data_IF_586472323235
#
_entry.id   IF_586472323235
#
_cell.length_a   1.000
_cell.length_b   1.000
_cell.length_c   1.000
_cell.angle_alpha   90.00
_cell.angle_beta   90.00
_cell.angle_gamma   90.00
#
_symmetry.space_group_name_H-M   'P 1'
#
loop_
_entity.id
_entity.type
_entity.pdbx_description
1 polymer ?
#
# COMPACT_ATOMS: atom_id res chain seq x y z
N UNK A 1 3.39 -11.82 -37.36
CA UNK A 1 3.07 -11.15 -36.47
C UNK A 1 4.52 -10.76 -35.94
N UNK A 2 4.88 -9.63 -36.10
CA UNK A 2 6.40 -9.20 -35.29
C UNK A 2 5.93 -9.10 -33.72
N UNK A 3 6.33 -10.05 -33.24
CA UNK A 3 6.20 -9.61 -31.55
C UNK A 3 7.61 -8.97 -31.21
N UNK A 4 7.22 -7.40 -30.14
CA UNK A 4 8.25 -6.39 -30.03
C UNK A 4 8.09 -6.59 -28.55
N UNK A 5 9.41 -7.08 -27.78
CA UNK A 5 9.54 -6.54 -26.51
C UNK A 5 9.31 -5.35 -26.27
N UNK A 6 8.22 -5.06 -25.05
CA UNK A 6 8.21 -4.07 -24.32
C UNK A 6 8.26 -4.31 -23.05
N UNK A 7 9.26 -3.04 -21.89
CA UNK A 7 9.90 -3.13 -20.75
C UNK A 7 8.69 -2.29 -20.67
N UNK A 8 8.40 -2.51 -19.06
CA UNK A 8 7.29 -2.10 -18.18
C UNK A 8 6.81 -2.06 -16.70
N UNK A 9 6.89 -1.60 -16.07
CA UNK A 9 7.13 -1.49 -14.65
C UNK A 9 5.48 -1.33 -13.64
N UNK A 10 5.38 -2.24 -12.72
CA UNK A 10 4.46 -2.72 -11.90
C UNK A 10 4.80 -1.93 -10.37
N UNK A 11 3.98 -1.75 -9.65
CA UNK A 11 4.10 -0.98 -8.61
C UNK A 11 4.08 -2.55 -7.22
N UNK A 12 5.26 -2.68 -6.32
CA UNK A 12 4.97 -4.20 -5.53
C UNK A 12 5.16 -3.66 -4.04
N UNK A 13 4.71 -4.39 -3.08
CA UNK A 13 4.97 -4.08 -1.81
C UNK A 13 6.30 -4.36 -1.74
N UNK A 14 7.22 -3.35 -0.73
CA UNK A 14 8.69 -3.97 -0.59
C UNK A 14 9.11 -4.81 0.55
N UNK A 15 7.76 -5.17 1.24
CA UNK A 15 7.72 -5.99 2.21
C UNK A 15 7.36 -7.57 1.78
N UNK A 16 6.10 -7.46 1.18
CA UNK A 16 5.64 -8.62 0.78
C UNK A 16 5.81 -9.18 -0.85
N UNK A 17 7.00 -8.60 -1.30
CA UNK A 17 7.69 -8.79 -2.83
C UNK A 17 6.41 -9.34 -3.81
N UNK A 18 5.27 -9.62 -3.66
CA UNK A 18 4.58 -9.92 -4.14
C UNK A 18 3.08 -9.50 -4.65
N UNK A 19 2.69 -9.99 -5.95
CA UNK A 19 1.26 -9.85 -6.62
C UNK A 19 0.60 -10.49 -6.26
N UNK A 20 0.26 -11.27 -4.66
CA UNK A 20 -0.71 -11.66 -4.53
C UNK A 20 -2.20 -11.29 -5.09
N UNK A 21 -2.43 -10.21 -5.14
CA UNK A 21 -3.61 -10.11 -6.16
C UNK A 21 -3.67 -10.89 -7.52
N UNK A 22 -3.63 -11.96 -7.64
CA UNK A 22 -3.97 -12.54 -9.21
C UNK A 22 -4.68 -12.33 -10.17
N UNK A 23 -5.84 -11.50 -9.24
CA UNK A 23 -7.64 -11.41 -10.13
C UNK A 23 -6.87 -9.78 -9.78
N UNK A 24 -6.74 -8.77 -9.30
CA UNK A 24 -6.57 -7.79 -9.34
C UNK A 24 -5.77 -7.00 -10.58
N UNK A 25 -6.19 -6.38 -11.21
CA UNK A 25 -5.36 -6.03 -13.00
C UNK A 25 -4.30 -4.74 -12.25
N UNK A 26 -2.70 -4.96 -12.04
CA UNK A 26 -2.04 -4.27 -11.68
C UNK A 26 -1.38 -3.77 -12.87
N UNK A 27 -1.52 -2.57 -13.44
CA UNK A 27 -1.20 -1.36 -13.94
C UNK A 27 0.07 -1.76 -14.47
N UNK A 28 0.36 -1.47 -15.67
CA UNK A 28 1.83 -1.95 -16.03
C UNK A 28 2.29 -0.10 -17.11
N UNK A 29 3.13 0.11 -16.31
CA UNK A 29 3.22 1.90 -16.61
C UNK A 29 4.58 2.22 -17.71
N UNK A 30 5.19 2.94 -17.85
CA UNK A 30 6.28 3.37 -18.90
C UNK A 30 7.56 3.40 -17.84
N UNK A 31 7.58 3.73 -16.75
CA UNK A 31 8.19 4.27 -15.36
C UNK A 31 8.51 4.07 -14.10
N UNK A 32 9.24 3.60 -13.26
CA UNK A 32 8.71 3.52 -11.95
C UNK A 32 8.27 4.44 -11.45
N UNK A 33 8.39 5.39 -11.47
CA UNK A 33 7.87 6.86 -10.99
C UNK A 33 6.61 6.59 -10.86
N UNK A 34 6.14 6.12 -12.48
CA UNK A 34 4.91 6.68 -12.69
C UNK A 34 3.75 5.29 -12.21
N UNK A 35 4.22 4.48 -11.89
CA UNK A 35 3.46 3.02 -11.11
C UNK A 35 3.78 3.28 -9.54
N UNK A 36 4.74 4.60 -8.97
CA UNK A 36 4.20 4.45 -7.56
C UNK A 36 3.31 5.58 -7.28
N UNK A 37 3.48 6.68 -8.25
CA UNK A 37 2.56 7.80 -8.50
C UNK A 37 0.93 7.71 -8.45
N UNK A 38 1.05 6.02 -9.95
CA UNK A 38 -0.48 5.58 -10.00
C UNK A 38 -0.82 4.75 -8.61
N UNK A 39 0.14 4.06 -8.02
CA UNK A 39 -0.60 3.34 -6.55
C UNK A 39 -0.99 4.47 -5.64
N UNK A 40 -0.09 6.06 -5.48
CA UNK A 40 -0.27 6.37 -4.37
C UNK A 40 -1.76 7.08 -4.58
N UNK A 41 -1.57 7.92 -5.72
CA UNK A 41 -2.71 8.47 -6.36
C UNK A 41 -4.17 7.90 -6.36
N UNK A 42 -3.78 6.86 -6.91
CA UNK A 42 -5.41 5.72 -7.41
C UNK A 42 -5.71 4.75 -6.09
N UNK A 43 -5.26 4.89 -5.08
CA UNK A 43 -4.90 3.64 -4.06
C UNK A 43 -6.08 2.87 -4.02
N UNK A 44 -5.99 1.56 -4.43
CA UNK A 44 -6.83 0.60 -5.46
C UNK A 44 -7.66 0.63 -4.25
N UNK A 45 -8.67 0.82 -4.53
CA UNK A 45 -10.05 1.31 -3.13
C UNK A 45 -10.44 0.35 -2.26
N UNK A 46 -9.89 -0.95 -2.29
CA UNK A 46 -9.62 -2.21 -1.63
C UNK A 46 -8.02 -2.25 -0.64
N UNK A 47 -6.76 -1.54 -1.26
CA UNK A 47 -5.91 -2.16 -0.65
C UNK A 47 -4.92 -0.50 -0.83
N UNK A 48 -5.25 0.44 -0.01
CA UNK A 48 -4.73 1.86 0.48
C UNK A 48 -2.48 1.02 0.64
N UNK A 49 -2.30 2.04 -0.38
CA UNK A 49 -0.66 2.08 -0.33
C UNK A 49 -0.30 3.21 0.88
N UNK A 50 0.92 2.72 1.21
CA UNK A 50 2.14 3.61 2.23
C UNK A 50 3.01 3.66 1.76
N UNK A 51 4.00 5.20 1.12
CA UNK A 51 5.18 5.35 1.07
C UNK A 51 5.63 5.89 2.24
N UNK A 52 6.32 4.99 2.60
CA UNK A 52 7.42 5.30 3.81
C UNK A 52 8.38 6.51 3.70
N UNK A 53 8.53 7.52 5.32
CA UNK A 53 9.32 8.07 4.69
C UNK A 53 10.94 8.18 4.33
N UNK A 54 11.26 6.38 4.36
CA UNK A 54 12.46 5.92 3.55
C UNK A 54 12.16 5.79 1.97
N UNK A 55 11.25 5.82 1.27
CA UNK A 55 11.39 5.56 0.34
C UNK A 55 10.67 4.51 0.09
N UNK A 56 10.17 3.25 1.26
CA UNK A 56 9.81 2.24 0.98
C UNK A 56 7.95 2.44 0.15
N UNK A 57 7.59 1.27 -0.05
CA UNK A 57 6.24 1.45 -0.56
C UNK A 57 6.04 0.22 -0.18
N UNK A 58 4.50 0.07 0.50
CA UNK A 58 3.96 -0.79 1.85
C UNK A 58 2.66 -1.00 1.56
N UNK A 59 1.99 -1.97 1.33
CA UNK A 59 0.73 -2.12 0.91
C UNK A 59 -0.13 -2.36 2.07
N UNK A 60 -1.88 -2.20 2.09
CA UNK A 60 -2.13 -2.32 3.80
C UNK A 60 -2.18 -2.72 4.65
N UNK A 61 -1.52 -4.39 4.25
CA UNK A 61 -1.65 -5.93 4.89
C UNK A 61 -2.09 -5.13 6.27
N UNK A 62 -2.39 -5.80 7.69
CA UNK A 62 -2.75 -5.67 8.77
C UNK A 62 -1.79 -6.47 9.54
N UNK A 63 -0.73 -7.26 9.09
CA UNK A 63 -0.12 -7.74 9.56
C UNK A 63 1.05 -6.93 10.30
N UNK A 64 1.47 -7.90 11.53
CA UNK A 64 2.78 -6.85 12.47
C UNK A 64 3.55 -6.43 11.29
N UNK A 65 4.10 -6.77 10.65
CA UNK A 65 5.37 -6.06 9.49
C UNK A 65 4.74 -4.60 9.18
N UNK A 66 3.73 -4.85 8.36
CA UNK A 66 3.26 -3.38 7.43
C UNK A 66 2.33 -2.60 8.55
N UNK A 67 2.30 -2.73 9.57
CA UNK A 67 1.60 -1.40 10.62
C UNK A 67 2.46 -0.96 11.10
N UNK A 68 3.74 -1.64 11.71
CA UNK A 68 5.14 -0.73 11.91
C UNK A 68 5.07 0.17 10.77
N UNK A 69 5.24 -0.02 9.80
CA UNK A 69 5.65 1.12 8.47
C UNK A 69 4.19 2.11 8.42
N UNK A 70 2.61 1.58 8.13
CA UNK A 70 1.84 2.64 8.38
C UNK A 70 2.13 3.97 9.58
N UNK A 71 2.08 3.06 11.02
CA UNK A 71 2.35 3.76 11.82
C UNK A 71 3.46 5.11 11.79
N UNK A 72 4.61 4.69 11.55
CA UNK A 72 5.85 5.33 10.71
C UNK A 72 5.95 6.64 10.07
N UNK A 73 4.37 6.26 9.04
CA UNK A 73 4.14 6.93 7.76
C UNK A 73 3.34 8.04 7.95
N UNK A 74 2.43 7.87 9.85
CA UNK A 74 1.38 8.69 9.90
C UNK A 74 0.15 7.95 9.56
N UNK A 75 0.03 7.35 8.45
CA UNK A 75 -0.77 6.40 7.81
C UNK A 75 -1.86 5.80 9.02
N UNK A 76 -1.43 5.26 10.22
CA UNK A 76 -2.51 5.23 11.68
C UNK A 76 -1.90 5.59 12.65
N UNK A 77 -3.20 6.62 13.18
CA UNK A 77 -2.66 6.92 14.64
C UNK A 77 -2.74 5.78 15.28
N UNK A 78 -1.77 5.08 16.04
CA UNK A 78 -1.27 4.05 16.90
C UNK A 78 -2.60 3.99 17.68
N UNK A 79 -3.64 4.27 17.87
CA UNK A 79 -4.48 4.94 19.05
C UNK A 79 -6.04 4.16 18.43
N UNK A 80 -6.90 4.33 19.45
CA UNK A 80 -8.22 4.26 19.41
C UNK A 80 -8.63 5.08 18.44
N UNK A 81 -9.54 4.76 17.16
CA UNK A 81 -9.70 5.84 16.25
C UNK A 81 -10.33 6.96 16.76
N UNK A 82 -11.03 7.88 15.99
CA UNK A 82 -11.76 8.74 16.61
C UNK A 82 -13.59 8.72 16.62
N UNK A 83 -14.09 7.37 16.15
CA UNK A 83 -14.83 6.52 17.09
C UNK A 83 -14.89 5.64 17.79
N UNK A 84 -13.27 5.44 18.54
CA UNK A 84 -13.09 5.05 19.48
C UNK A 84 -14.00 5.03 20.99
N UNK A 85 -15.11 5.47 20.98
CA UNK A 85 -15.54 6.08 22.89
C UNK A 85 -15.10 5.02 23.46
N UNK A 86 -14.16 5.06 24.68
CA UNK A 86 -14.05 4.15 25.97
C UNK A 86 -15.30 4.87 26.77
N UNK A 87 -16.16 3.39 26.86
CA UNK A 87 -17.46 3.93 28.01
C UNK A 87 -16.61 2.91 29.28
N UNK A 88 -16.46 3.46 30.19
CA UNK A 88 -16.04 3.09 31.53
C UNK A 88 -17.47 3.17 32.58
N UNK A 89 -17.44 1.51 33.02
CA UNK A 89 -18.97 1.91 34.23
C UNK A 89 -18.16 2.08 35.07
N UNK A 90 -19.24 2.58 36.15
CA UNK A 90 -18.88 2.62 37.37
C UNK A 90 -20.01 1.87 38.22
N UNK A 91 -19.57 0.61 38.98
CA UNK A 91 -20.52 0.59 40.31
C UNK A 91 -21.59 1.39 40.82
#
# INVERSE_FOLDING_TARGET
MAVRRVECWIAVCDLCGNTEYADSVIPHLDTPEEAVEYVLANGDVTFGWTRTPGGLLVCNSLEPAHEWFHVQAGKRDGGPGRDAMCVTYSD
#
